data_IF_884279724899
#
_entry.id   IF_884279724899
#
_cell.length_a   1.000
_cell.length_b   1.000
_cell.length_c   1.000
_cell.angle_alpha   90.00
_cell.angle_beta   90.00
_cell.angle_gamma   90.00
#
_symmetry.space_group_name_H-M   'P 1'
#
loop_
_entity.id
_entity.type
_entity.pdbx_description
1 polymer ?
#
# COMPACT_ATOMS: atom_id res chain seq x y z
N UNK A 1 29.74 15.01 22.35
CA UNK A 1 30.59 16.50 21.50
C UNK A 1 29.78 16.53 19.92
N UNK A 2 28.81 15.71 19.64
CA UNK A 2 28.60 16.01 18.15
C UNK A 2 26.97 15.62 17.92
N UNK A 3 26.37 15.97 18.79
CA UNK A 3 24.78 15.56 18.70
C UNK A 3 23.82 16.92 18.42
N UNK A 4 24.68 17.72 18.54
CA UNK A 4 23.77 19.30 18.11
C UNK A 4 24.19 19.49 17.08
N UNK A 5 24.61 19.19 15.79
CA UNK A 5 24.20 19.73 13.93
C UNK A 5 23.00 19.68 14.42
N UNK A 6 21.82 21.00 15.06
CA UNK A 6 20.82 21.30 14.23
C UNK A 6 20.36 21.43 13.12
N UNK A 7 19.17 21.81 12.97
CA UNK A 7 18.75 22.58 12.31
C UNK A 7 19.28 23.79 11.63
N UNK A 8 19.95 24.56 12.75
CA UNK A 8 20.79 26.10 12.41
C UNK A 8 21.77 25.92 11.61
N UNK A 9 22.56 25.07 11.95
CA UNK A 9 23.76 24.62 11.82
C UNK A 9 23.90 24.48 9.91
N UNK A 10 22.65 23.39 9.78
CA UNK A 10 22.68 23.07 8.29
C UNK A 10 22.20 23.72 7.52
N UNK A 11 21.27 24.76 8.25
CA UNK A 11 20.87 26.15 7.12
C UNK A 11 21.84 26.79 6.81
N UNK A 12 22.98 27.22 7.73
CA UNK A 12 24.29 27.97 7.65
C UNK A 12 25.09 27.58 6.10
N UNK A 13 25.32 26.20 6.24
CA UNK A 13 26.38 25.28 5.51
C UNK A 13 25.32 25.35 4.14
N UNK A 14 23.82 25.09 4.03
CA UNK A 14 23.14 25.27 3.01
C UNK A 14 23.41 26.85 1.98
N UNK A 15 23.43 27.72 3.19
CA UNK A 15 23.38 29.12 2.93
C UNK A 15 24.68 29.37 1.45
N UNK A 16 25.52 28.95 1.80
CA UNK A 16 27.00 28.96 1.77
C UNK A 16 27.19 28.11 0.26
N UNK A 17 26.31 27.12 0.45
CA UNK A 17 26.71 25.95 -0.44
C UNK A 17 25.66 26.73 -2.09
N UNK A 18 24.59 27.49 -1.44
CA UNK A 18 24.14 28.15 -2.14
C UNK A 18 24.42 29.67 -3.03
N UNK A 19 25.66 29.91 -2.12
CA UNK A 19 26.39 31.36 -2.52
C UNK A 19 27.23 30.62 -3.77
N UNK A 20 27.60 29.54 -3.36
CA UNK A 20 29.03 28.81 -4.28
C UNK A 20 28.14 28.74 -5.31
N UNK A 21 26.83 27.74 -5.57
CA UNK A 21 26.72 26.79 -6.52
C UNK A 21 25.18 28.13 -7.40
N UNK A 22 24.54 28.53 -6.14
CA UNK A 22 23.37 29.46 -6.92
C UNK A 22 22.24 28.91 -6.53
N UNK A 23 21.15 29.71 -6.08
CA UNK A 23 19.43 29.06 -6.05
C UNK A 23 19.46 28.60 -7.58
N UNK A 24 19.76 29.39 -8.32
CA UNK A 24 19.43 28.94 -10.16
C UNK A 24 19.49 27.52 -9.85
N UNK A 25 20.76 26.90 -9.80
CA UNK A 25 21.48 25.69 -10.02
C UNK A 25 20.62 24.65 -9.31
N UNK A 26 20.17 24.94 -7.86
CA UNK A 26 19.83 24.24 -7.04
C UNK A 26 18.21 23.60 -7.71
N UNK A 27 17.54 24.73 -8.08
CA UNK A 27 16.12 24.71 -8.66
C UNK A 27 16.54 23.78 -9.85
N UNK A 28 17.42 24.67 -10.82
CA UNK A 28 17.34 23.43 -11.91
C UNK A 28 17.71 22.38 -12.16
N UNK A 29 18.47 21.57 -10.98
CA UNK A 29 18.47 19.97 -10.80
C UNK A 29 17.63 19.57 -10.11
N UNK A 30 16.40 20.11 -9.13
CA UNK A 30 15.12 19.78 -8.48
C UNK A 30 14.33 19.50 -9.62
N UNK A 31 14.19 20.56 -10.66
CA UNK A 31 13.57 20.60 -11.84
C UNK A 31 13.43 19.01 -12.36
N UNK A 32 14.98 19.04 -12.30
CA UNK A 32 15.31 18.05 -13.57
C UNK A 32 15.06 16.25 -13.15
N UNK A 33 15.37 16.38 -11.84
CA UNK A 33 14.94 15.30 -10.73
C UNK A 33 13.70 15.13 -11.14
N UNK A 34 12.51 16.01 -10.69
CA UNK A 34 11.75 16.22 -10.38
C UNK A 34 10.95 15.68 -11.39
N UNK A 35 11.20 16.30 -12.88
CA UNK A 35 10.70 15.19 -14.21
C UNK A 35 10.99 14.13 -14.06
N UNK A 36 12.37 13.46 -13.78
CA UNK A 36 12.74 12.07 -14.09
C UNK A 36 11.98 10.99 -13.02
N UNK A 37 11.50 11.79 -11.68
CA UNK A 37 11.01 11.19 -10.91
C UNK A 37 9.60 10.72 -10.82
N UNK A 38 8.86 12.07 -11.72
CA UNK A 38 7.50 11.92 -12.36
C UNK A 38 7.07 10.97 -13.19
N UNK A 39 8.16 11.08 -14.48
CA UNK A 39 8.43 9.55 -15.77
C UNK A 39 8.15 8.29 -14.89
N UNK A 40 9.30 8.30 -13.55
CA UNK A 40 9.61 7.12 -13.40
C UNK A 40 8.18 6.70 -12.22
N UNK A 41 7.66 7.50 -11.30
CA UNK A 41 6.35 7.27 -10.84
C UNK A 41 5.67 6.79 -11.91
N UNK A 42 5.12 7.11 -13.00
CA UNK A 42 4.06 7.15 -14.56
C UNK A 42 4.48 5.90 -14.72
N UNK A 43 5.46 5.89 -15.43
CA UNK A 43 6.16 4.04 -15.88
C UNK A 43 6.13 3.13 -14.41
N UNK A 44 6.11 3.00 -13.34
CA UNK A 44 5.48 2.51 -12.25
C UNK A 44 4.51 1.83 -12.20
N UNK A 45 3.56 2.99 -12.22
CA UNK A 45 1.91 2.45 -12.03
C UNK A 45 1.75 1.64 -13.65
N UNK A 46 2.01 2.09 -14.70
CA UNK A 46 1.56 1.65 -15.76
C UNK A 46 2.19 -0.03 -15.81
N UNK A 47 3.10 -0.15 -15.19
CA UNK A 47 3.58 -1.75 -14.97
C UNK A 47 3.13 -2.62 -13.65
N UNK A 48 2.44 -1.35 -13.20
CA UNK A 48 1.71 -2.38 -11.64
C UNK A 48 -0.06 -2.41 -12.41
N UNK A 49 -0.57 -1.63 -12.72
CA UNK A 49 -1.96 -1.93 -13.81
C UNK A 49 -2.02 -2.99 -14.69
N UNK A 50 -0.36 -2.99 -16.17
CA UNK A 50 -0.30 -4.07 -16.49
C UNK A 50 -0.35 -5.88 -16.12
N UNK A 51 0.23 -5.91 -15.07
CA UNK A 51 0.62 -7.07 -14.34
C UNK A 51 -0.71 -7.33 -12.85
N UNK A 52 -1.21 -6.38 -12.77
CA UNK A 52 -2.67 -6.47 -12.08
C UNK A 52 -3.81 -7.12 -13.05
N UNK A 53 -3.25 -6.53 -14.31
CA UNK A 53 -4.57 -7.06 -15.82
C UNK A 53 -4.39 -8.43 -16.21
N UNK A 54 -3.05 -8.57 -15.96
CA UNK A 54 -2.54 -9.78 -16.38
C UNK A 54 -2.41 -11.23 -15.50
N UNK A 55 -2.66 -11.08 -14.20
CA UNK A 55 -2.78 -11.93 -13.28
C UNK A 55 -4.15 -11.90 -13.02
N UNK A 56 -5.13 -10.90 -13.17
CA UNK A 56 -6.60 -11.08 -13.35
C UNK A 56 -7.08 -11.87 -14.72
N UNK A 57 -6.39 -11.96 -15.52
CA UNK A 57 -6.34 -13.05 -16.70
C UNK A 57 -6.11 -13.98 -17.15
N UNK A 58 -5.13 -14.37 -15.96
CA UNK A 58 -4.61 -15.83 -15.77
C UNK A 58 -5.43 -16.59 -14.82
N UNK A 59 -6.40 -15.79 -13.62
CA UNK A 59 -7.27 -16.90 -12.98
C UNK A 59 -8.52 -17.44 -13.51
N UNK A 60 -8.88 -16.45 -15.41
CA UNK A 60 -9.85 -16.88 -15.57
C UNK A 60 -10.26 -18.55 -16.38
N UNK A 61 -8.67 -18.81 -16.46
CA UNK A 61 -8.39 -20.21 -17.36
C UNK A 61 -8.27 -21.49 -16.18
N UNK A 62 -8.29 -21.62 -15.29
CA UNK A 62 -8.24 -22.76 -14.20
C UNK A 62 -9.74 -23.18 -14.67
N UNK A 63 -10.02 -24.32 -15.27
CA UNK A 63 -11.11 -25.23 -14.90
C UNK A 63 -11.88 -25.90 -13.66
N UNK A 64 -13.01 -25.77 -13.55
CA UNK A 64 -13.36 -25.43 -12.14
C UNK A 64 -13.56 -26.64 -12.45
N UNK A 65 -12.93 -27.60 -11.27
CA UNK A 65 -13.17 -29.34 -11.39
C UNK A 65 -12.15 -29.54 -10.05
N UNK A 66 -13.31 -30.14 -9.08
CA UNK A 66 -13.01 -31.25 -8.10
C UNK A 66 -12.15 -30.89 -6.84
N UNK A 67 -12.69 -30.50 -5.37
CA UNK A 67 -11.79 -31.53 -4.53
C UNK A 67 -13.38 -31.32 -3.97
N UNK A 68 -14.01 -32.41 -4.04
CA UNK A 68 -14.78 -33.04 -2.43
C UNK A 68 -13.74 -33.46 -1.50
N UNK A 69 -13.72 -32.78 -0.35
CA UNK A 69 -13.61 -33.32 0.76
C UNK A 69 -13.31 -32.17 2.12
N UNK A 70 -14.67 -32.16 2.51
CA UNK A 70 -14.78 -33.22 4.01
C UNK A 70 -13.74 -32.44 4.83
N UNK A 71 -14.18 -31.81 6.20
CA UNK A 71 -13.63 -31.99 8.11
C UNK A 71 -14.31 -30.49 8.15
N UNK A 72 -15.01 -30.18 8.96
CA UNK A 72 -14.58 -29.15 10.25
C UNK A 72 -14.65 -27.86 10.41
N UNK A 73 -15.96 -28.03 11.03
CA UNK A 73 -16.19 -26.01 11.01
C UNK A 73 -17.67 -26.09 11.77
N UNK A 74 -18.08 -27.01 12.75
CA UNK A 74 -18.72 -26.36 13.76
C UNK A 74 -19.20 -25.00 14.01
N UNK A 75 -19.70 -24.30 13.36
CA UNK A 75 -19.58 -22.50 14.07
C UNK A 75 -21.64 -22.32 13.97
N UNK A 76 -21.52 -22.94 15.19
CA UNK A 76 -22.75 -21.63 15.94
C UNK A 76 -23.24 -20.58 15.05
N UNK A 77 -24.65 -21.26 15.29
CA UNK A 77 -25.65 -19.88 14.75
C UNK A 77 -26.11 -19.87 15.68
N UNK A 78 -25.66 -18.82 16.54
CA UNK A 78 -27.05 -18.17 17.76
C UNK A 78 -28.13 -17.44 17.07
N UNK A 79 -29.12 -17.89 16.81
CA UNK A 79 -30.55 -17.45 17.13
C UNK A 79 -31.35 -17.57 17.93
N UNK A 80 -31.30 -16.93 18.81
CA UNK A 80 -32.29 -16.65 20.27
C UNK A 80 -33.74 -16.39 19.78
N UNK A 81 -34.56 -17.00 20.27
CA UNK A 81 -35.90 -16.67 20.49
C UNK A 81 -36.89 -17.83 19.57
N UNK A 82 -37.96 -18.18 20.42
CA UNK A 82 -39.46 -18.82 20.21
C UNK A 82 -38.94 -20.23 20.34
N UNK A 83 -39.48 -20.87 20.94
CA UNK A 83 -40.82 -20.86 22.17
C UNK A 83 -40.64 -21.98 23.09
N UNK A 84 -40.73 -20.88 24.03
CA UNK A 84 -40.97 -21.55 25.60
C UNK A 84 -42.89 -22.19 25.54
N UNK A 85 -43.09 -22.78 24.70
CA UNK A 85 -44.45 -23.10 25.01
C UNK A 85 -44.77 -24.78 26.18
N UNK A 86 -44.95 -24.87 27.03
CA UNK A 86 -46.23 -25.60 27.66
C UNK A 86 -46.41 -26.67 27.32
N UNK A 87 -45.18 -27.75 28.12
CA UNK A 87 -46.49 -28.51 28.20
C UNK A 87 -46.05 -29.28 29.89
N UNK A 88 -46.27 -29.19 31.09
CA UNK A 88 -46.34 -29.63 32.64
C UNK A 88 -47.92 -30.44 31.84
N UNK A 89 -47.21 -31.82 31.69
CA UNK A 89 -48.51 -33.26 31.91
C UNK A 89 -48.18 -34.09 33.10
N UNK A 90 -49.38 -33.90 33.81
CA UNK A 90 -49.82 -34.72 34.91
C UNK A 90 -48.77 -35.98 35.13
#
# INVERSE_FOLDING_TARGET
MFGSIGGPELLVIFVIALLIFGPKKLSELGRTLGKGVAEFRKAATDLRDTLDAEVARSETSAPKGRTLTDGGGEQEPATATDAKTRDERP
#
